data_IF_651379734976
#
_entry.id   IF_651379734976
#
_cell.length_a   1.000
_cell.length_b   1.000
_cell.length_c   1.000
_cell.angle_alpha   90.00
_cell.angle_beta   90.00
_cell.angle_gamma   90.00
#
_symmetry.space_group_name_H-M   'P 1'
#
loop_
_entity.id
_entity.type
_entity.pdbx_description
1 polymer ?
#
# COMPACT_ATOMS: atom_id res chain seq x y z
N UNK A 1 -10.62 -25.58 19.16
CA UNK A 1 -9.06 -25.12 18.96
C UNK A 1 -9.08 -24.71 17.11
N UNK A 2 -9.87 -25.55 16.36
CA UNK A 2 -9.66 -25.02 14.50
C UNK A 2 -10.82 -23.96 14.95
N UNK A 3 -11.78 -23.60 15.78
CA UNK A 3 -12.75 -22.56 15.29
C UNK A 3 -12.15 -21.11 15.51
N UNK A 4 -11.09 -21.26 16.24
CA UNK A 4 -10.81 -20.21 16.81
C UNK A 4 -9.25 -19.24 15.46
N UNK A 5 -8.64 -20.63 14.75
CA UNK A 5 -7.87 -20.33 14.11
C UNK A 5 -8.78 -19.67 12.87
N UNK A 6 -9.89 -20.03 12.59
CA UNK A 6 -10.61 -19.73 11.83
C UNK A 6 -11.17 -18.22 11.40
N UNK A 7 -11.60 -18.11 13.24
CA UNK A 7 -11.67 -16.78 13.22
C UNK A 7 -10.71 -15.79 13.10
N UNK A 8 -10.14 -15.66 13.58
CA UNK A 8 -8.27 -15.08 13.47
C UNK A 8 -7.56 -14.89 12.32
N UNK A 9 -8.29 -16.06 11.37
CA UNK A 9 -8.01 -15.42 9.87
C UNK A 9 -8.89 -15.09 9.40
N UNK A 10 -9.81 -15.11 9.34
CA UNK A 10 -11.10 -13.80 8.88
C UNK A 10 -11.06 -12.50 9.04
N UNK A 11 -10.82 -12.09 11.00
CA UNK A 11 -10.37 -10.97 11.38
C UNK A 11 -9.23 -10.66 10.35
N UNK A 12 -8.33 -11.29 10.09
CA UNK A 12 -6.76 -10.69 9.43
C UNK A 12 -7.26 -10.40 8.05
N UNK A 13 -7.94 -10.96 6.88
CA UNK A 13 -7.97 -10.92 5.96
C UNK A 13 -9.15 -9.62 6.18
N UNK A 14 -10.00 -9.70 6.74
CA UNK A 14 -11.22 -8.32 6.42
C UNK A 14 -10.29 -7.29 6.95
N UNK A 15 -9.23 -6.93 7.51
CA UNK A 15 -8.61 -5.59 7.90
C UNK A 15 -7.67 -5.49 7.18
N UNK A 16 -7.11 -6.36 6.41
CA UNK A 16 -6.02 -6.32 5.31
C UNK A 16 -7.36 -5.89 3.65
N UNK A 17 -8.45 -6.36 3.53
CA UNK A 17 -9.19 -5.96 2.50
C UNK A 17 -9.66 -4.70 3.21
N UNK A 18 -9.92 -4.52 3.78
CA UNK A 18 -10.20 -2.85 4.38
C UNK A 18 -9.21 -2.08 4.36
N UNK A 19 -7.86 -2.32 4.83
CA UNK A 19 -6.95 -1.37 4.27
C UNK A 19 -6.53 -1.17 3.65
N UNK A 20 -6.96 -2.52 2.23
CA UNK A 20 -6.08 -1.65 0.58
C UNK A 20 -7.65 -0.67 -0.05
N UNK A 21 -8.54 -1.24 0.34
CA UNK A 21 -9.86 0.00 0.04
C UNK A 21 -9.69 1.05 0.68
N UNK A 22 -9.47 1.52 1.78
CA UNK A 22 -8.89 2.78 2.42
C UNK A 22 -7.42 3.33 1.81
N UNK A 23 -7.08 2.57 1.56
CA UNK A 23 -5.70 3.37 0.89
C UNK A 23 -5.76 3.35 -0.43
N UNK A 24 -6.74 2.64 -1.24
CA UNK A 24 -6.79 2.97 -2.65
C UNK A 24 -7.65 4.23 -2.80
N UNK A 25 -8.04 4.35 -1.83
CA UNK A 25 -9.53 5.63 -1.84
C UNK A 25 -8.29 6.55 -1.29
N UNK A 26 -7.72 6.70 -0.35
CA UNK A 26 -6.27 7.85 0.07
C UNK A 26 -5.51 8.17 -1.39
N UNK A 27 -5.43 7.46 -2.01
CA UNK A 27 -4.24 7.37 -3.26
C UNK A 27 -5.05 8.28 -4.27
N UNK A 28 -6.68 7.93 -4.27
CA UNK A 28 -6.90 7.96 -6.12
C UNK A 28 -7.81 8.98 -5.94
N UNK A 29 -8.57 9.36 -4.66
CA UNK A 29 -9.93 10.45 -4.21
C UNK A 29 -9.02 11.45 -3.55
N UNK A 30 -7.88 11.41 -2.71
CA UNK A 30 -7.31 12.53 -2.32
C UNK A 30 -5.65 12.72 -2.89
N UNK A 31 -5.24 12.40 -3.32
CA UNK A 31 -3.57 12.55 -3.69
C UNK A 31 -3.71 12.93 -5.18
N UNK A 32 -4.37 11.67 -6.05
CA UNK A 32 -4.03 11.52 -7.39
C UNK A 32 -4.57 13.12 -8.05
N UNK A 33 -5.96 13.44 -8.00
CA UNK A 33 -6.48 14.45 -8.39
C UNK A 33 -5.67 15.73 -8.45
N UNK A 34 -4.99 16.10 -7.39
CA UNK A 34 -3.90 17.44 -7.44
C UNK A 34 -2.54 17.11 -7.44
N UNK A 35 -1.98 16.48 -8.25
CA UNK A 35 -0.82 15.70 -8.35
C UNK A 35 0.33 15.71 -6.84
N UNK A 36 -0.69 14.99 -6.34
CA UNK A 36 0.25 14.85 -4.80
C UNK A 36 1.29 13.49 -4.68
N UNK A 37 2.46 13.45 -4.85
CA UNK A 37 3.04 12.64 -4.36
C UNK A 37 2.96 11.91 -2.80
N UNK A 38 2.67 10.84 -2.82
CA UNK A 38 3.21 10.47 -1.26
C UNK A 38 4.59 9.99 -1.67
N UNK A 39 5.30 9.68 0.06
CA UNK A 39 6.12 9.16 0.13
C UNK A 39 6.63 7.41 -0.68
N UNK A 40 7.42 7.29 -0.90
CA UNK A 40 8.02 6.05 -1.35
C UNK A 40 7.30 5.70 -2.48
N UNK A 41 7.63 4.02 -2.96
CA UNK A 41 6.81 3.79 -4.15
C UNK A 41 5.28 4.14 -4.75
N UNK A 42 4.97 4.74 -4.06
CA UNK A 42 3.16 5.23 -4.43
C UNK A 42 3.42 6.28 -4.74
N UNK A 43 4.45 7.03 -4.46
CA UNK A 43 5.15 8.69 -4.74
C UNK A 43 5.32 8.47 -6.12
N UNK A 44 6.45 7.57 -6.01
CA UNK A 44 7.49 7.31 -7.27
C UNK A 44 6.10 7.66 -8.37
N UNK A 45 5.79 6.36 -8.37
CA UNK A 45 4.42 6.23 -9.48
C UNK A 45 3.75 7.00 -9.94
N UNK A 46 3.13 7.78 -8.71
CA UNK A 46 2.31 9.39 -9.06
C UNK A 46 3.33 10.37 -9.84
N UNK A 47 4.54 10.43 -9.32
CA UNK A 47 5.51 11.29 -10.40
C UNK A 47 5.44 10.93 -11.73
N UNK A 48 5.44 9.34 -12.18
CA UNK A 48 6.12 8.58 -13.12
C UNK A 48 4.58 8.98 -13.73
N UNK A 49 3.04 8.93 -13.28
CA UNK A 49 2.09 9.06 -14.38
C UNK A 49 1.84 10.23 -14.37
N UNK A 50 2.60 11.52 -13.85
CA UNK A 50 2.48 13.14 -13.87
C UNK A 50 3.02 13.42 -15.25
N UNK A 51 4.77 12.70 -15.72
CA UNK A 51 5.36 13.00 -16.83
C UNK A 51 4.94 11.99 -17.96
N UNK A 52 4.65 11.10 -17.38
CA UNK A 52 4.47 9.86 -18.60
C UNK A 52 3.18 8.98 -19.09
N UNK A 53 2.14 9.54 -18.35
CA UNK A 53 0.88 9.22 -17.92
C UNK A 53 0.36 7.54 -17.93
N UNK A 54 1.39 6.87 -17.11
CA UNK A 54 1.51 5.38 -17.29
C UNK A 54 0.40 5.23 -15.96
N UNK A 55 -0.04 3.89 -15.79
CA UNK A 55 -1.14 3.70 -14.96
C UNK A 55 -0.58 3.51 -13.70
N UNK A 56 -1.08 4.05 -12.32
CA UNK A 56 -0.05 4.08 -11.38
C UNK A 56 -0.34 3.25 -10.66
N UNK A 57 -0.80 2.13 -10.51
CA UNK A 57 -0.99 0.78 -10.01
C UNK A 57 -0.18 -0.12 -10.46
N UNK A 58 -0.17 0.01 -12.38
CA UNK A 58 1.11 -0.77 -12.80
C UNK A 58 2.48 -0.66 -12.45
N UNK A 59 2.48 0.93 -12.29
CA UNK A 59 3.68 1.34 -11.83
C UNK A 59 4.27 0.62 -10.02
N UNK A 60 3.31 1.27 -9.42
CA UNK A 60 3.41 0.62 -7.81
C UNK A 60 4.02 -0.91 -8.38
N UNK A 61 3.49 -1.87 -8.76
CA UNK A 61 3.13 -3.30 -8.86
C UNK A 61 4.42 -3.66 -9.19
N UNK A 62 5.18 -2.92 -10.53
CA UNK A 62 6.61 -3.12 -11.19
C UNK A 62 7.62 -2.88 -10.09
N UNK A 63 7.75 -1.38 -9.93
CA UNK A 63 8.15 -1.21 -8.56
C UNK A 63 8.61 -1.73 -7.59
N UNK A 64 7.47 -2.46 -6.72
CA UNK A 64 7.62 -3.64 -5.71
C UNK A 64 8.59 -4.79 -6.44
N UNK A 65 8.24 -4.90 -7.38
CA UNK A 65 9.05 -6.64 -7.64
C UNK A 65 10.79 -6.62 -6.94
N UNK A 66 11.19 -5.83 -7.59
CA UNK A 66 12.78 -5.63 -6.88
C UNK A 66 13.05 -5.81 -5.34
N UNK A 67 11.62 -4.91 -4.79
CA UNK A 67 11.83 -4.79 -3.41
C UNK A 67 11.27 -5.72 -2.76
N UNK A 68 10.36 -6.51 -2.92
CA UNK A 68 9.46 -7.88 -2.43
C UNK A 68 10.59 -9.01 -2.93
N UNK A 69 11.52 -9.02 -4.27
CA UNK A 69 12.54 -10.12 -4.24
C UNK A 69 13.52 -9.70 -3.09
N UNK A 70 14.22 -8.73 -3.15
CA UNK A 70 15.03 -8.34 -1.90
C UNK A 70 14.79 -9.00 -0.52
N UNK A 71 13.13 -8.53 -0.11
CA UNK A 71 12.49 -9.36 1.23
C UNK A 71 12.20 -11.16 1.10
N UNK A 72 12.32 -11.21 -0.25
CA UNK A 72 12.07 -12.93 0.07
C UNK A 72 13.66 -13.68 0.21
N UNK A 73 14.44 -13.05 0.13
CA UNK A 73 15.77 -13.70 0.23
C UNK A 73 16.19 -13.39 1.32
N UNK A 74 16.34 -11.79 2.14
CA UNK A 74 16.68 -11.75 3.21
C UNK A 74 16.13 -11.90 4.41
N UNK A 75 14.68 -11.91 4.34
CA UNK A 75 14.18 -12.24 5.85
C UNK A 75 13.76 -13.56 6.14
N UNK A 76 14.22 -13.71 7.39
CA UNK A 76 13.55 -15.46 8.03
C UNK A 76 12.01 -15.63 7.92
N UNK A 77 12.10 -16.33 7.08
CA UNK A 77 10.28 -16.96 6.85
C UNK A 77 9.73 -16.39 5.44
N UNK A 78 11.01 -15.39 4.83
CA UNK A 78 10.63 -14.13 3.36
C UNK A 78 9.36 -14.72 2.81
N UNK A 79 9.33 -16.35 2.04
CA UNK A 79 8.59 -16.97 1.31
C UNK A 79 6.95 -16.34 1.77
N UNK A 80 6.74 -16.71 2.96
CA UNK A 80 4.82 -16.07 3.61
C UNK A 80 4.86 -14.98 3.86
N UNK A 81 5.93 -14.51 4.62
CA UNK A 81 5.53 -12.39 4.34
C UNK A 81 5.66 -12.11 2.87
N UNK A 82 6.74 -11.93 2.14
CA UNK A 82 6.62 -11.71 0.48
C UNK A 82 5.18 -12.09 -0.13
N UNK A 83 4.79 -13.57 -0.09
CA UNK A 83 3.69 -13.79 -0.92
C UNK A 83 2.52 -12.91 -0.38
N UNK A 84 2.22 -12.82 0.96
CA UNK A 84 0.81 -11.61 1.11
C UNK A 84 1.08 -10.74 0.82
N UNK A 85 2.37 -9.82 1.08
CA UNK A 85 2.48 -8.88 0.54
C UNK A 85 2.37 -8.46 -1.00
N UNK A 86 2.30 -9.25 -1.97
CA UNK A 86 2.82 -9.61 -3.22
C UNK A 86 0.98 -9.43 -3.72
N UNK A 87 0.57 -10.06 -2.97
CA UNK A 87 -1.29 -10.24 -3.21
C UNK A 87 -1.61 -8.57 -2.41
N UNK A 88 -1.22 -8.75 -2.02
CA UNK A 88 -1.94 -7.17 -1.16
C UNK A 88 -1.68 -6.07 -2.55
N UNK A 89 -0.08 -5.97 -2.55
CA UNK A 89 0.30 -5.18 -3.65
C UNK A 89 -0.52 -4.97 -4.99
N UNK A 90 -0.72 -6.34 -5.48
CA UNK A 90 -1.51 -6.48 -6.72
C UNK A 90 -2.59 -6.38 -6.49
N UNK A 91 -3.84 -6.82 -5.39
CA UNK A 91 -4.89 -6.08 -5.29
C UNK A 91 -5.44 -4.55 -5.39
N UNK A 92 -4.20 -4.16 -4.54
CA UNK A 92 -3.93 -2.56 -4.42
C UNK A 92 -3.63 -1.60 -5.51
N UNK A 93 -3.21 -2.33 -6.30
CA UNK A 93 -2.65 -1.70 -7.88
C UNK A 93 -3.91 -1.66 -8.73
N UNK A 94 -4.27 -3.26 -8.67
CA UNK A 94 -5.71 -3.14 -10.01
C UNK A 94 -6.40 -1.97 -9.35
N UNK A 95 -7.22 -2.01 -7.80
CA UNK A 95 -8.15 -1.16 -7.25
C UNK A 95 -7.61 0.09 -7.49
N UNK A 96 -6.50 0.50 -7.49
CA UNK A 96 -5.95 2.19 -7.65
C UNK A 96 -6.29 2.15 -9.35
N UNK A 97 -5.87 1.57 -10.31
CA UNK A 97 -6.56 1.28 -11.43
C UNK A 97 -7.40 1.21 -12.15
N UNK A 98 -8.47 0.70 -11.09
CA UNK A 98 -9.84 0.99 -11.62
C UNK A 98 -10.78 1.55 -10.98
N UNK A 99 -10.53 1.98 -9.70
CA UNK A 99 -10.85 3.19 -9.08
C UNK A 99 -10.97 4.70 -10.05
N UNK A 100 -9.78 4.91 -10.20
CA UNK A 100 -9.16 6.56 -10.91
C UNK A 100 -10.20 6.74 -11.84
N UNK A 101 -10.24 5.93 -12.96
CA UNK A 101 -10.78 6.72 -14.26
C UNK A 101 -12.46 6.40 -13.46
N UNK A 102 -12.86 6.16 -12.86
CA UNK A 102 -14.31 5.96 -12.02
C UNK A 102 -14.56 7.02 -10.89
N UNK A 103 -13.78 7.96 -10.53
CA UNK A 103 -13.86 9.21 -9.86
C UNK A 103 -14.18 10.23 -10.47
N UNK A 104 -14.26 11.52 -9.70
CA UNK A 104 -14.27 12.50 -10.36
C UNK A 104 -12.90 13.05 -10.28
N UNK A 105 -12.09 13.83 -11.62
CA UNK A 105 -10.91 14.35 -11.90
C UNK A 105 -10.40 15.50 -10.99
N UNK A 106 -11.59 16.18 -9.81
CA UNK A 106 -11.55 17.11 -9.32
C UNK A 106 -11.11 17.09 -7.58
N UNK A 107 -11.17 15.86 -7.60
CA UNK A 107 -11.46 15.36 -6.06
C UNK A 107 -12.46 15.36 -5.11
N UNK A 108 -12.29 15.52 -3.64
CA UNK A 108 -13.02 15.66 -2.70
C UNK A 108 -13.18 17.67 -2.75
N UNK A 109 -12.20 17.91 -2.51
CA UNK A 109 -11.95 19.46 -2.69
C UNK A 109 -10.73 19.71 -3.66
N UNK A 110 -11.18 21.37 -3.75
CA UNK A 110 -10.06 22.04 -4.43
C UNK A 110 -8.74 22.73 -3.71
N UNK A 111 -8.87 22.26 -2.38
CA UNK A 111 -7.67 23.06 -1.67
C UNK A 111 -6.72 21.63 -1.54
N UNK A 112 -5.38 21.61 -2.05
CA UNK A 112 -4.90 21.14 -1.50
C UNK A 112 -4.14 20.13 -0.17
N UNK A 113 -4.00 21.61 0.73
CA UNK A 113 -3.50 21.20 2.08
C UNK A 113 -4.57 20.11 2.37
N UNK A 114 -5.81 20.61 2.41
CA UNK A 114 -7.07 19.68 2.82
C UNK A 114 -6.74 18.24 2.27
N UNK A 115 -6.81 18.19 0.94
CA UNK A 115 -6.47 16.47 0.19
C UNK A 115 -5.41 15.93 0.97
N UNK A 116 -4.00 16.57 1.06
CA UNK A 116 -2.85 16.19 1.49
C UNK A 116 -3.15 15.73 2.97
N UNK A 117 -3.86 16.13 3.40
CA UNK A 117 -4.32 15.65 5.37
C UNK A 117 -5.39 14.53 5.06
N UNK A 118 -6.15 14.59 4.20
CA UNK A 118 -6.98 13.47 4.36
C UNK A 118 -6.50 12.43 4.00
N UNK A 119 -5.68 12.21 2.59
CA UNK A 119 -5.01 11.76 2.09
C UNK A 119 -4.11 10.56 2.78
N UNK A 120 -3.14 12.14 3.65
CA UNK A 120 -2.16 11.18 4.64
C UNK A 120 -3.05 10.60 5.75
N UNK A 121 -3.98 11.10 6.51
CA UNK A 121 -4.59 10.44 7.79
C UNK A 121 -5.46 8.75 7.35
N UNK A 122 -6.66 8.88 5.86
CA UNK A 122 -6.56 8.08 5.24
C UNK A 122 -5.92 6.73 5.09
N UNK A 123 -4.70 6.92 4.00
CA UNK A 123 -3.59 6.39 3.68
C UNK A 123 -2.51 6.01 5.09
N UNK A 124 -2.30 6.27 6.29
CA UNK A 124 -1.80 6.08 7.63
C UNK A 124 -3.25 4.90 7.96
N UNK A 125 -4.44 5.03 8.37
CA UNK A 125 -5.67 3.83 8.63
C UNK A 125 -5.20 2.59 7.71
N UNK A 126 -4.71 2.81 6.34
CA UNK A 126 -5.59 1.65 5.42
C UNK A 126 -3.73 0.80 5.39
N UNK A 127 -2.88 1.44 5.97
CA UNK A 127 -1.79 0.46 6.20
C UNK A 127 -1.65 -0.03 7.99
N UNK A 128 -2.38 1.05 8.65
CA UNK A 128 -2.27 0.93 9.74
C UNK A 128 -2.54 -0.39 9.97
N UNK A 129 -3.80 -0.54 9.49
CA UNK A 129 -5.28 -1.80 9.36
C UNK A 129 -4.10 -3.22 8.83
N UNK A 130 -3.46 -3.31 7.81
CA UNK A 130 -2.50 -3.94 7.17
C UNK A 130 -1.55 -4.49 7.87
N UNK A 131 -0.67 -3.66 8.35
CA UNK A 131 0.00 -4.17 9.66
C UNK A 131 -0.24 -4.72 11.04
N UNK A 132 -1.35 -4.20 11.25
CA UNK A 132 -2.49 -4.94 12.80
C UNK A 132 -2.37 -6.16 12.28
N UNK A 133 -3.09 -6.42 10.91
CA UNK A 133 -2.97 -7.83 10.21
C UNK A 133 -1.92 -8.57 9.87
N UNK A 134 -0.39 -8.09 10.20
CA UNK A 134 0.54 -8.92 10.54
C UNK A 134 1.16 -8.96 9.12
N UNK A 135 0.63 -8.12 8.29
CA UNK A 135 1.09 -8.00 6.70
C UNK A 135 1.78 -6.72 6.39
N UNK A 136 2.45 -6.54 5.27
CA UNK A 136 2.84 -5.52 4.66
C UNK A 136 2.66 -4.93 3.69
N UNK A 137 2.25 -3.35 3.48
CA UNK A 137 1.94 -2.61 2.36
C UNK A 137 2.90 -2.65 1.20
N UNK A 138 3.92 -3.50 1.26
CA UNK A 138 4.94 -3.17 -0.13
C UNK A 138 5.99 -2.16 0.31
N UNK A 139 6.73 -2.04 -0.53
CA UNK A 139 7.82 -1.11 -0.63
C UNK A 139 8.67 -0.76 0.56
N UNK A 140 8.59 0.58 0.85
CA UNK A 140 9.53 1.20 1.73
C UNK A 140 9.25 0.43 3.57
N UNK A 141 7.72 -0.30 3.86
CA UNK A 141 7.45 -1.25 4.86
C UNK A 141 7.87 -2.72 4.35
N UNK A 142 8.33 -2.81 3.58
CA UNK A 142 9.30 -4.57 3.24
C UNK A 142 10.62 -3.90 3.80
N UNK A 143 11.20 -2.87 3.28
CA UNK A 143 12.53 -2.62 3.32
C UNK A 143 12.80 -2.57 4.80
N UNK A 144 11.90 -1.72 6.00
CA UNK A 144 11.89 -1.32 7.51
C UNK A 144 11.98 -3.01 7.84
N UNK A 145 11.41 -3.63 7.38
CA UNK A 145 11.01 -5.10 7.89
C UNK A 145 12.69 -5.52 7.89
N UNK A 146 12.87 -5.64 6.91
CA UNK A 146 14.68 -6.68 5.83
C UNK A 146 15.31 -5.39 7.52
N UNK A 147 15.38 -3.98 7.57
CA UNK A 147 16.16 -3.85 8.52
C UNK A 147 16.07 -3.90 9.97
N UNK A 148 14.92 -3.74 10.26
CA UNK A 148 14.48 -4.30 11.64
C UNK A 148 14.88 -5.40 11.85
N UNK A 149 14.88 -7.14 11.15
CA UNK A 149 14.89 -8.14 11.46
C UNK A 149 16.29 -8.06 11.04
N UNK A 150 17.32 -7.11 10.61
CA UNK A 150 19.10 -7.36 10.17
C UNK A 150 19.67 -6.45 11.48
N UNK A 151 19.15 -5.64 11.65
CA UNK A 151 19.99 -4.42 12.84
C UNK A 151 19.42 -4.47 14.50
N UNK A 152 18.18 -4.99 14.59
CA UNK A 152 17.53 -5.40 15.64
C UNK A 152 17.11 -3.64 16.40
N UNK A 153 17.08 -2.63 15.79
CA UNK A 153 17.01 -1.30 15.89
C UNK A 153 15.91 -1.40 16.99
N UNK A 154 15.53 -2.20 18.16
CA UNK A 154 15.15 -1.68 19.28
C UNK A 154 15.59 -0.13 20.52
N UNK A 155 15.24 0.81 19.51
CA UNK A 155 15.11 2.23 20.18
C UNK A 155 13.99 2.54 20.42
#
# INVERSE_FOLDING_TARGET
>A
MMLAQIHAAAVRYLLIITGIVIGAISLTVFLQPLDIAPAGVAGASTLLNEVFDTPIGLVIFLLNIPIQLLGYFMLPNGARVILRSVVIIMVFSVVVDNLGPRLPATGISDERMLNALFGGVTGGIGVGLIYRAGATFGGPSTLALINDRRWGLHN
#
